data_IF_182771311716
#
_entry.id   IF_182771311716
#
_cell.length_a   1.000
_cell.length_b   1.000
_cell.length_c   1.000
_cell.angle_alpha   90.00
_cell.angle_beta   90.00
_cell.angle_gamma   90.00
#
_symmetry.space_group_name_H-M   'P 1'
#
loop_
_entity.id
_entity.type
_entity.pdbx_description
1 polymer ?
#
# COMPACT_ATOMS: atom_id res chain seq x y z
N UNK A 1 10.23 -19.97 -3.11
CA UNK A 1 10.42 -19.21 -2.55
C UNK A 1 10.06 -18.40 -2.75
N UNK A 2 10.71 -18.66 -2.44
CA UNK A 2 10.77 -17.97 -2.18
C UNK A 2 10.66 -16.87 -2.34
N UNK A 3 10.68 -15.79 -2.42
CA UNK A 3 11.13 -15.11 -2.87
C UNK A 3 10.91 -13.65 -2.35
N UNK A 4 9.30 -13.35 -2.17
CA UNK A 4 9.91 -12.18 -0.75
C UNK A 4 11.20 -12.79 -0.30
N UNK A 5 11.74 -13.34 -0.43
CA UNK A 5 13.16 -13.55 0.07
C UNK A 5 14.07 -12.49 -0.60
N UNK A 6 13.85 -11.89 -1.87
CA UNK A 6 14.52 -11.21 -2.27
C UNK A 6 14.30 -9.66 -1.91
N UNK A 7 13.40 -9.15 -1.10
CA UNK A 7 13.45 -7.66 -0.79
C UNK A 7 13.73 -7.88 0.78
N UNK A 8 14.59 -6.71 1.01
CA UNK A 8 15.33 -6.63 2.15
C UNK A 8 14.24 -5.85 3.23
N UNK A 9 14.50 -6.29 4.48
CA UNK A 9 13.48 -5.87 5.65
C UNK A 9 14.61 -4.56 6.37
N UNK A 10 15.74 -3.83 5.42
CA UNK A 10 16.70 -2.55 6.00
C UNK A 10 15.99 -1.37 5.57
N UNK A 11 15.59 -0.44 6.33
CA UNK A 11 15.38 0.59 6.59
C UNK A 11 15.58 1.41 4.65
N UNK A 12 14.40 1.78 4.70
CA UNK A 12 14.91 3.01 3.11
C UNK A 12 14.85 4.14 3.84
N UNK A 13 15.58 5.21 3.21
CA UNK A 13 15.30 6.60 3.16
C UNK A 13 13.51 7.02 3.13
N UNK A 14 12.90 8.16 3.41
CA UNK A 14 11.74 8.62 3.20
C UNK A 14 11.79 9.03 1.90
N UNK A 15 13.07 9.66 1.45
CA UNK A 15 12.95 10.44 -0.03
C UNK A 15 12.48 9.46 -0.91
N UNK A 16 13.90 7.71 -0.76
CA UNK A 16 13.92 6.78 -1.00
C UNK A 16 12.17 6.30 -1.95
N UNK A 17 11.24 6.46 -0.74
CA UNK A 17 9.96 5.99 -0.94
C UNK A 17 9.35 7.01 -1.25
N UNK A 18 9.44 7.75 -1.26
CA UNK A 18 8.32 9.10 -1.83
C UNK A 18 8.62 8.99 -3.04
N UNK A 19 9.73 9.01 -3.99
CA UNK A 19 10.42 9.07 -4.91
C UNK A 19 9.88 7.78 -5.67
N UNK A 20 9.64 6.49 -5.32
CA UNK A 20 9.03 5.16 -5.80
C UNK A 20 7.73 4.95 -5.83
N UNK A 21 7.04 5.63 -5.43
CA UNK A 21 5.77 5.53 -5.50
C UNK A 21 5.26 7.45 -6.18
N UNK A 22 3.60 7.03 -6.61
CA UNK A 22 3.11 7.63 -7.73
C UNK A 22 1.68 7.97 -6.77
N UNK A 23 1.34 9.12 -6.80
CA UNK A 23 -0.06 9.90 -6.07
C UNK A 23 -1.35 8.65 -6.39
N UNK A 24 -1.77 8.66 -5.57
CA UNK A 24 -1.77 9.28 -4.04
C UNK A 24 -0.97 8.84 -2.79
N UNK A 25 -0.38 7.95 -3.28
CA UNK A 25 0.70 7.43 -1.96
C UNK A 25 1.63 9.07 -1.93
N UNK A 26 1.89 8.98 -0.35
CA UNK A 26 2.96 10.14 0.10
C UNK A 26 3.08 9.31 1.45
N UNK A 27 4.34 10.66 1.75
CA UNK A 27 4.77 9.97 3.44
C UNK A 27 4.64 10.29 4.21
N UNK A 28 4.08 9.97 5.45
CA UNK A 28 3.40 10.96 6.54
C UNK A 28 3.88 10.11 7.83
N UNK A 29 4.49 10.81 8.88
CA UNK A 29 4.85 10.40 9.97
C UNK A 29 5.77 8.79 10.13
N UNK A 30 6.37 9.25 8.53
CA UNK A 30 7.82 8.20 8.66
C UNK A 30 6.90 6.66 7.89
N UNK A 31 5.35 6.83 7.46
CA UNK A 31 4.54 5.64 6.94
C UNK A 31 4.68 5.99 5.46
N UNK A 32 3.94 5.53 4.14
CA UNK A 32 3.51 5.59 2.99
C UNK A 32 1.94 5.32 3.55
N UNK A 33 1.30 6.79 3.04
CA UNK A 33 -0.37 6.39 3.36
C UNK A 33 -0.39 7.26 1.90
N UNK A 34 -2.01 6.54 1.83
CA UNK A 34 -2.89 7.09 0.61
C UNK A 34 -4.51 7.23 1.01
N UNK A 35 -5.44 7.76 0.23
CA UNK A 35 -6.45 7.69 0.07
C UNK A 35 -6.74 7.28 -1.51
N UNK A 36 -8.15 6.74 -1.87
CA UNK A 36 -8.12 6.54 -2.73
C UNK A 36 -10.09 6.83 -2.72
N UNK A 37 -10.18 7.64 -3.73
CA UNK A 37 -11.80 7.62 -3.74
C UNK A 37 -12.47 6.80 -4.36
N UNK A 38 -13.62 5.73 -4.07
CA UNK A 38 -14.12 4.96 -4.22
C UNK A 38 -15.86 5.02 -4.97
N UNK A 39 -16.05 6.24 -4.66
CA UNK A 39 -16.86 6.19 -5.05
C UNK A 39 -18.17 5.79 -4.03
N UNK A 40 -18.47 4.55 -3.46
CA UNK A 40 -19.17 4.00 -2.49
C UNK A 40 -18.58 2.86 -2.23
N UNK A 41 -19.09 2.16 -0.96
CA UNK A 41 -19.04 1.42 0.00
C UNK A 41 -18.39 0.11 -0.84
N UNK A 42 -19.65 -0.32 -1.81
CA UNK A 42 -19.22 -1.82 -2.94
C UNK A 42 -17.60 -1.47 -3.34
N UNK A 43 -17.73 -0.72 -4.36
CA UNK A 43 -16.65 -0.39 -4.95
C UNK A 43 -15.40 -0.55 -3.71
N UNK A 44 -15.52 0.11 -3.16
CA UNK A 44 -14.11 0.06 -1.59
C UNK A 44 -14.06 -1.18 -1.14
N UNK A 45 -15.29 -2.07 -1.12
CA UNK A 45 -14.81 -3.53 -0.32
C UNK A 45 -14.30 -4.38 -1.61
N UNK A 46 -14.61 -3.98 -2.90
CA UNK A 46 -14.27 -4.68 -4.20
C UNK A 46 -12.12 -4.19 -4.10
N UNK A 47 -12.21 -3.29 -3.88
CA UNK A 47 -10.90 -2.43 -3.63
C UNK A 47 -9.94 -3.57 -2.55
N UNK A 48 -10.32 -3.56 -1.92
CA UNK A 48 -10.07 -4.07 -0.61
C UNK A 48 -9.82 -5.48 -0.49
N UNK A 49 -10.90 -6.28 -1.07
CA UNK A 49 -10.91 -7.77 -1.12
C UNK A 49 -9.13 -7.73 -2.16
N UNK A 50 -8.94 -6.85 -2.93
CA UNK A 50 -7.96 -7.33 -3.72
C UNK A 50 -6.57 -6.75 -3.35
N UNK A 51 -6.88 -5.84 -2.24
CA UNK A 51 -5.53 -5.49 -1.82
C UNK A 51 -5.29 -6.21 -0.16
N UNK A 52 -6.32 -7.19 -0.24
CA UNK A 52 -5.96 -7.97 0.92
C UNK A 52 -5.27 -9.12 -0.04
N UNK A 53 -5.76 -9.70 -0.88
CA UNK A 53 -4.84 -10.44 -1.73
C UNK A 53 -3.58 -10.16 -2.06
N UNK A 54 -3.64 -9.42 -2.71
CA UNK A 54 -1.82 -8.84 -2.67
C UNK A 54 -1.11 -8.84 -1.45
N UNK A 55 -1.44 -8.36 -0.33
CA UNK A 55 -0.67 -8.36 0.74
C UNK A 55 -0.48 -9.49 1.24
N UNK A 56 -1.55 -10.78 1.26
CA UNK A 56 -1.11 -11.90 1.56
C UNK A 56 -0.32 -12.83 0.94
N UNK A 57 -0.32 -12.34 -0.39
CA UNK A 57 0.64 -13.03 -1.48
C UNK A 57 2.00 -12.45 -1.11
N UNK A 58 2.55 -10.94 -1.08
CA UNK A 58 3.59 -10.20 -0.53
C UNK A 58 3.63 -10.97 1.20
N UNK A 59 3.36 -11.34 2.04
CA UNK A 59 2.86 -11.49 3.34
C UNK A 59 3.58 -9.91 4.61
N UNK A 60 2.86 -8.84 3.70
CA UNK A 60 2.73 -7.45 4.28
C UNK A 60 1.82 -6.96 4.49
N UNK A 61 1.29 -6.69 5.46
CA UNK A 61 0.17 -5.91 5.54
C UNK A 61 0.21 -4.66 5.72
N UNK A 62 -1.18 -4.36 4.84
CA UNK A 62 -1.13 -2.26 5.37
C UNK A 62 -2.65 -2.29 5.92
N UNK A 63 -2.47 -0.81 6.91
CA UNK A 63 -3.40 -0.48 7.74
C UNK A 63 -4.60 0.04 6.78
N UNK A 64 -5.93 -0.62 6.95
CA UNK A 64 -6.75 -0.44 5.68
C UNK A 64 -7.73 0.29 6.89
N UNK A 65 -8.28 1.34 6.10
CA UNK A 65 -9.79 2.37 6.76
C UNK A 65 -10.90 2.48 5.89
N UNK A 66 -11.48 1.56 5.58
CA UNK A 66 -12.68 1.86 4.71
C UNK A 66 -13.74 2.67 5.42
N UNK A 67 -14.02 3.57 4.21
CA UNK A 67 -15.38 4.62 4.14
C UNK A 67 -16.21 4.36 3.47
N UNK A 68 -17.26 5.30 3.43
CA UNK A 68 -18.55 5.05 2.38
C UNK A 68 -18.07 5.39 0.92
N UNK A 69 -17.16 6.45 0.76
CA UNK A 69 -16.50 6.71 -0.47
C UNK A 69 -15.36 7.07 -0.85
N UNK A 70 -14.30 6.56 0.26
CA UNK A 70 -12.88 6.38 0.36
C UNK A 70 -12.38 5.01 0.66
N UNK A 71 -11.28 4.79 0.64
CA UNK A 71 -9.96 3.61 1.66
C UNK A 71 -9.32 4.50 1.48
N UNK A 72 -8.33 4.72 3.10
CA UNK A 72 -7.18 5.09 3.38
C UNK A 72 -6.59 3.69 3.80
N UNK A 73 -5.06 4.38 3.52
CA UNK A 73 -4.55 3.08 3.54
C UNK A 73 -3.05 3.64 3.88
N UNK A 74 -2.35 2.79 4.98
CA UNK A 74 -1.08 3.27 5.36
C UNK A 74 -0.12 1.95 6.07
N UNK A 75 0.94 2.15 5.01
CA UNK A 75 2.11 1.22 5.11
C UNK A 75 3.65 1.35 5.43
N UNK A 76 4.04 0.76 6.84
CA UNK A 76 5.18 0.24 7.44
C UNK A 76 5.36 -0.89 7.93
N UNK A 77 6.72 -1.04 7.66
CA UNK A 77 7.15 -2.40 8.73
C UNK A 77 7.56 -1.94 10.09
N UNK A 78 6.56 -2.90 10.53
CA UNK A 78 6.51 -2.79 12.33
C UNK A 78 7.52 -3.63 12.89
N UNK A 79 8.17 -4.19 12.08
CA UNK A 79 9.09 -4.87 12.94
C UNK A 79 10.30 -4.16 12.95
N UNK A 80 10.87 -3.40 11.79
CA UNK A 80 11.88 -1.85 12.40
C UNK A 80 11.45 -0.80 12.46
N UNK A 81 10.34 -0.85 12.38
CA UNK A 81 9.53 0.56 12.75
C UNK A 81 10.21 1.73 11.83
N UNK A 82 10.51 1.59 10.08
CA UNK A 82 10.44 2.08 9.50
C UNK A 82 10.00 1.30 7.86
N UNK A 83 9.95 2.23 7.53
CA UNK A 83 9.40 2.11 5.70
C UNK A 83 10.55 0.98 5.05
N UNK A 84 10.39 -0.06 4.56
CA UNK A 84 11.35 -0.77 3.79
C UNK A 84 10.71 -1.24 2.33
N UNK A 85 11.33 -1.83 1.83
CA UNK A 85 11.02 -1.90 0.27
C UNK A 85 10.08 -2.83 0.04
N UNK A 86 9.30 -3.78 1.05
CA UNK A 86 7.98 -4.31 0.55
C UNK A 86 7.09 -3.39 0.91
N UNK A 87 7.23 -2.24 1.59
CA UNK A 87 6.19 -1.29 1.71
C UNK A 87 5.81 -0.58 0.32
N UNK A 88 6.90 -0.45 -0.54
CA UNK A 88 6.85 0.08 -1.93
C UNK A 88 6.09 -0.63 -2.99
N UNK A 89 6.64 -1.51 -2.76
CA UNK A 89 6.41 -2.61 -3.57
C UNK A 89 4.83 -2.84 -3.52
N UNK A 90 4.37 -2.85 -2.48
CA UNK A 90 2.72 -3.39 -1.98
C UNK A 90 2.16 -2.01 -2.23
N UNK A 91 2.64 -0.48 -2.15
CA UNK A 91 2.08 0.59 -2.64
C UNK A 91 2.11 0.51 -4.11
N UNK A 92 2.76 -0.16 -4.76
CA UNK A 92 2.78 -0.11 -6.28
C UNK A 92 1.25 -1.11 -6.62
N UNK A 93 1.48 -2.10 -5.93
CA UNK A 93 0.66 -3.20 -6.61
C UNK A 93 -1.13 -2.61 -6.32
N UNK A 94 -0.55 -2.01 -5.25
CA UNK A 94 -2.32 -1.32 -4.80
C UNK A 94 -2.80 0.05 -5.68
N UNK A 95 -1.45 0.90 -6.25
CA UNK A 95 -2.02 1.77 -7.30
C UNK A 95 -2.24 0.72 -8.47
N UNK A 96 -1.43 -0.28 -8.45
CA UNK A 96 -1.96 -1.08 -10.01
C UNK A 96 -3.51 -1.24 -9.71
N UNK A 97 -3.73 -2.32 -8.88
CA UNK A 97 -5.02 -2.75 -8.79
C UNK A 97 -6.38 -1.41 -8.88
N UNK A 98 -5.94 -0.36 -8.42
CA UNK A 98 -6.68 1.12 -8.47
C UNK A 98 -6.99 1.75 -9.85
N UNK A 99 -6.31 0.96 -10.51
CA UNK A 99 -6.22 1.35 -11.99
C UNK A 99 -6.42 0.49 -12.57
N UNK A 100 -6.95 -1.01 -12.34
CA UNK A 100 -7.72 -1.81 -13.43
C UNK A 100 -8.97 -1.28 -12.70
N UNK A 101 -9.25 -1.23 -11.56
CA UNK A 101 -10.78 -0.82 -10.98
C UNK A 101 -11.50 0.34 -11.49
N UNK A 102 -10.39 1.48 -12.35
CA UNK A 102 -10.99 2.46 -12.51
C UNK A 102 -11.18 3.68 -11.08
N UNK A 103 -10.35 3.52 -10.25
CA UNK A 103 -10.40 4.19 -9.22
C UNK A 103 -9.20 5.11 -9.07
N UNK A 104 -9.36 6.43 -8.30
CA UNK A 104 -8.51 7.19 -8.61
C UNK A 104 -7.87 7.91 -7.91
#
# INVERSE_FOLDING_TARGET
MRHSRFMSDLPISEDEAAHSVSAPWRVSDGALVAEFATTDMARGGEFVARIIAAAEELNHHPDIDIRYATVRLGLLTHSVGALTEPDVELARSISAIAAELGIG
#
